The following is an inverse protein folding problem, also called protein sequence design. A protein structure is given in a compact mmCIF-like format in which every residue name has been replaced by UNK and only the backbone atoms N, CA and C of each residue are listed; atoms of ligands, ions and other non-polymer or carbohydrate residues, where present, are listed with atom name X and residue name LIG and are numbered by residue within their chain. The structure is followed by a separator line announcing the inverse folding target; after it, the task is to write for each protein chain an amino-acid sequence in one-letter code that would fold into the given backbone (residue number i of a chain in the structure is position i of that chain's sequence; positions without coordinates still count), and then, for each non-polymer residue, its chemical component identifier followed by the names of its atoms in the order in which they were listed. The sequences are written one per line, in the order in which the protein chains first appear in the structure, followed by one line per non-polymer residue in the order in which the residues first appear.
data_IF_593163403237
#
_entry.id   IF_593163403237
#
_cell.length_a   1.000
_cell.length_b   1.000
_cell.length_c   1.000
_cell.angle_alpha   90.00
_cell.angle_beta   90.00
_cell.angle_gamma   90.00
#
_symmetry.space_group_name_H-M   'P 1'
#
loop_
_entity.id
_entity.type
_entity.pdbx_description
1 polymer ?
#
# COMPACT_ATOMS: atom_id res chain seq x y z
N UNK A 1 7.28 5.83 6.41
CA UNK A 1 6.36 5.95 6.93
C UNK A 1 5.27 6.51 6.22
N UNK A 2 4.28 6.52 6.52
CA UNK A 2 3.33 6.71 5.31
C UNK A 2 3.02 8.39 5.68
N UNK A 3 2.88 8.80 4.63
CA UNK A 3 2.55 10.24 4.60
C UNK A 3 1.41 11.65 4.84
N UNK A 4 0.51 10.33 3.75
CA UNK A 4 -0.50 10.99 2.90
C UNK A 4 -1.44 9.73 2.89
N UNK A 5 -2.71 10.03 2.50
CA UNK A 5 -3.16 8.76 1.60
C UNK A 5 -5.06 9.12 0.73
N UNK A 6 -4.59 9.10 -0.43
CA UNK A 6 -5.27 9.64 -1.27
C UNK A 6 -6.62 8.54 -1.21
N UNK A 7 -6.50 7.55 -0.60
CA UNK A 7 -8.18 6.87 -0.72
C UNK A 7 -8.28 6.50 0.90
N UNK A 8 -9.47 7.30 1.21
CA UNK A 8 -10.11 7.30 2.75
C UNK A 8 -10.14 5.99 3.64
N UNK A 9 -10.82 4.95 2.87
CA UNK A 9 -10.85 3.45 3.44
C UNK A 9 -9.71 3.20 3.64
N UNK A 10 -8.20 3.09 2.96
CA UNK A 10 -6.59 2.67 3.15
C UNK A 10 -6.49 3.70 4.56
N UNK A 11 -6.51 5.24 4.73
CA UNK A 11 -6.26 5.34 5.92
C UNK A 11 -6.62 5.14 6.78
N UNK A 12 -8.80 5.20 7.01
CA UNK A 12 -9.34 4.78 8.08
C UNK A 12 -8.76 3.34 8.08
N UNK A 13 -8.36 2.27 7.61
CA UNK A 13 -8.19 0.60 7.71
C UNK A 13 -6.41 0.56 8.69
N UNK A 14 -5.36 1.51 7.67
CA UNK A 14 -4.52 1.91 8.31
C UNK A 14 -4.46 2.38 10.31
N UNK A 15 -5.28 3.67 10.43
CA UNK A 15 -5.08 4.54 11.54
C UNK A 15 -5.77 3.75 12.68
N UNK A 16 -6.93 3.36 12.29
CA UNK A 16 -7.71 2.46 13.41
C UNK A 16 -8.58 1.24 13.28
N UNK A 17 -7.74 0.27 12.28
CA UNK A 17 -8.34 -1.07 11.88
C UNK A 17 -9.77 -0.83 11.18
N UNK A 18 -10.31 -0.03 10.92
CA UNK A 18 -11.67 -0.15 10.28
C UNK A 18 -11.67 -0.66 8.92
N UNK A 19 -12.46 -1.89 8.43
CA UNK A 19 -12.30 -2.47 7.57
C UNK A 19 -13.63 -1.86 6.31
N UNK A 20 -14.52 -0.44 6.99
CA UNK A 20 -15.56 0.33 6.19
C UNK A 20 -14.08 1.28 4.85
N UNK A 21 -14.94 0.88 3.99
CA UNK A 21 -14.28 1.09 2.84
C UNK A 21 -12.96 0.22 2.18
N UNK A 22 -12.79 -0.67 2.47
CA UNK A 22 -12.21 -1.86 1.76
C UNK A 22 -12.46 -3.30 1.76
N UNK A 23 -12.19 -4.15 0.92
CA UNK A 23 -13.17 -4.97 1.03
C UNK A 23 -12.22 -6.11 2.01
N UNK A 24 -13.04 -7.10 2.90
CA UNK A 24 -12.23 -7.66 3.99
C UNK A 24 -11.77 -8.52 3.82
N UNK A 25 -11.42 -9.41 2.90
CA UNK A 25 -11.07 -10.55 2.33
C UNK A 25 -9.42 -9.88 2.61
N UNK A 26 -9.76 -8.67 1.77
CA UNK A 26 -8.18 -7.97 1.62
C UNK A 26 -7.41 -7.78 2.73
N UNK A 27 -8.15 -7.68 3.54
CA UNK A 27 -7.46 -6.76 5.35
C UNK A 27 -5.93 -7.69 5.89
N UNK A 28 -5.73 -9.17 6.00
CA UNK A 28 -4.83 -9.60 6.37
C UNK A 28 -3.63 -8.96 5.14
N UNK A 29 -4.03 -8.66 3.58
CA UNK A 29 -2.80 -8.61 3.01
C UNK A 29 -2.42 -7.24 2.90
N UNK A 30 -3.38 -6.18 2.85
CA UNK A 30 -3.33 -5.17 3.29
C UNK A 30 -2.55 -4.25 4.23
N UNK A 31 -3.20 -4.85 5.83
CA UNK A 31 -2.13 -4.82 6.65
C UNK A 31 -0.98 -4.81 6.43
N UNK A 32 -0.43 -5.92 6.34
CA UNK A 32 1.01 -6.57 6.02
C UNK A 32 1.40 -5.32 4.93
N UNK A 33 0.95 -5.02 3.74
CA UNK A 33 1.66 -3.64 2.82
C UNK A 33 1.65 -2.88 3.73
N UNK A 34 0.82 -2.32 4.01
CA UNK A 34 0.75 -1.01 4.68
C UNK A 34 1.66 -0.58 5.73
N UNK A 35 2.40 -1.78 6.60
CA UNK A 35 3.07 -1.64 7.76
C UNK A 35 4.35 -1.96 6.99
N UNK A 36 4.95 -2.36 5.93
CA UNK A 36 5.72 -3.00 5.09
C UNK A 36 5.89 -1.17 4.72
N UNK A 37 5.29 -0.70 3.97
CA UNK A 37 5.23 0.87 3.14
C UNK A 37 5.56 2.20 4.30
N UNK A 38 4.88 1.79 6.10
CA UNK A 38 5.47 2.79 6.84
C UNK A 38 7.01 2.11 7.09
N UNK A 39 7.32 1.24 6.92
CA UNK A 39 8.97 0.92 7.26
C UNK A 39 10.04 1.31 6.35
N UNK A 40 9.47 1.40 4.85
CA UNK A 40 10.28 1.35 3.65
C UNK A 40 11.07 3.00 3.77
N UNK A 41 12.08 2.50 3.44
CA UNK A 41 13.15 3.97 2.86
C UNK A 41 13.29 4.23 1.85
N UNK A 42 12.81 2.94 0.96
CA UNK A 42 12.70 2.98 -0.51
C UNK A 42 12.17 1.87 -1.27
N UNK A 43 12.07 2.51 -2.56
CA UNK A 43 10.55 1.55 -3.43
C UNK A 43 11.20 0.41 -3.49
N UNK A 44 12.40 -0.51 -3.26
CA UNK A 44 12.93 -1.87 -3.23
C UNK A 44 12.61 -2.52 -1.93
N UNK A 45 12.78 -1.79 -0.93
CA UNK A 45 11.97 -2.69 0.46
C UNK A 45 10.59 -3.03 0.31
N UNK A 46 9.79 -2.74 -1.15
CA UNK A 46 8.22 -3.29 -1.20
C UNK A 46 8.76 -4.46 -2.10
N UNK A 47 9.96 -4.94 -2.51
CA UNK A 47 10.05 -5.30 -3.72
C UNK A 47 9.80 -7.05 -3.21
N UNK A 48 8.78 -7.60 -2.69
CA UNK A 48 8.56 -8.78 -1.89
C UNK A 48 7.83 -9.69 -3.03
N UNK A 49 8.45 -11.07 -2.81
CA UNK A 49 7.99 -11.69 -3.69
C UNK A 49 6.38 -12.20 -3.62
N UNK A 50 5.61 -12.05 -4.85
CA UNK A 50 4.09 -11.93 -4.84
C UNK A 50 3.63 -10.69 -5.22
N UNK A 51 4.06 -9.66 -4.36
CA UNK A 51 3.69 -8.16 -4.49
C UNK A 51 3.97 -7.43 -5.53
N UNK A 52 4.78 -8.08 -6.34
CA UNK A 52 4.95 -7.78 -8.05
C UNK A 52 4.64 -6.22 -8.30
N UNK A 53 5.85 -6.05 -7.38
CA UNK A 53 5.93 -4.09 -7.42
C UNK A 53 6.64 -4.19 -9.53
N UNK A 54 6.38 -2.77 -9.26
CA UNK A 54 6.34 -1.85 -10.77
C UNK A 54 6.75 -0.98 -10.71
N UNK A 55 7.39 0.31 -11.82
CA UNK A 55 6.93 1.23 -11.70
C UNK A 55 6.04 1.41 -12.82
N UNK A 56 5.10 2.68 -12.53
CA UNK A 56 4.17 3.54 -13.22
C UNK A 56 4.67 4.27 -14.51
N UNK A 57 3.99 4.11 -15.49
CA UNK A 57 4.36 5.34 -16.81
C UNK A 57 3.41 6.47 -16.92
N UNK A 58 3.66 7.48 -17.68
CA UNK A 58 2.82 8.18 -18.31
C UNK A 58 2.36 9.37 -17.12
N UNK A 59 1.19 10.18 -16.48
CA UNK A 59 1.65 11.26 -15.79
C UNK A 59 1.64 10.14 -14.07
N UNK A 60 1.81 8.87 -14.08
CA UNK A 60 2.21 8.57 -12.66
C UNK A 60 3.58 8.14 -12.85
N UNK A 61 4.44 8.72 -13.75
CA UNK A 61 6.16 8.10 -14.03
C UNK A 61 6.64 9.07 -12.37
N UNK A 62 7.63 8.07 -11.69
CA UNK A 62 8.12 8.56 -10.36
C UNK A 62 7.33 7.46 -9.84
N UNK A 63 6.12 6.86 -9.84
CA UNK A 63 5.35 6.42 -8.76
C UNK A 63 5.74 4.78 -9.23
N UNK A 64 5.10 4.04 -7.92
CA UNK A 64 5.44 2.78 -7.78
C UNK A 64 4.19 2.16 -7.48
N UNK A 65 3.62 0.76 -8.01
CA UNK A 65 2.42 -0.44 -8.04
C UNK A 65 2.72 -1.60 -6.94
N UNK A 66 2.49 -2.07 -6.53
CA UNK A 66 2.07 -3.24 -6.25
C UNK A 66 0.75 -3.41 -6.04
N UNK A 67 0.34 -5.25 -6.15
CA UNK A 67 -0.62 -5.93 -6.26
C UNK A 67 -1.00 -6.49 -5.02
N UNK A 68 -2.33 -6.27 -5.09
CA UNK A 68 -3.25 -7.14 -3.88
C UNK A 68 -3.52 -8.53 -3.90
#
# INVERSE_FOLDING_TARGET
MIKSFKHKGLRDFFETGSKSGIQPHHAPRLARQLIRLDSARNANDMNIPGWKLHVLTGELAGHYSICL
#
